data_IF_725154524357
#
_entry.id   IF_725154524357
#
_cell.length_a   1.000
_cell.length_b   1.000
_cell.length_c   1.000
_cell.angle_alpha   90.00
_cell.angle_beta   90.00
_cell.angle_gamma   90.00
#
_symmetry.space_group_name_H-M   'P 1'
#
loop_
_entity.id
_entity.type
_entity.pdbx_description
1 polymer ?
#
# COMPACT_ATOMS: atom_id res chain seq x y z
N UNK A 1 -15.89 23.91 3.15
CA UNK A 1 -15.97 22.55 3.68
C UNK A 1 -14.74 21.67 3.64
N UNK A 2 -14.13 21.21 4.31
CA UNK A 2 -12.82 20.29 3.42
C UNK A 2 -13.12 18.96 4.08
N UNK A 3 -13.32 17.98 3.03
CA UNK A 3 -13.72 16.40 3.38
C UNK A 3 -12.50 16.06 4.51
N UNK A 4 -12.86 15.28 5.47
CA UNK A 4 -12.40 14.63 6.15
C UNK A 4 -12.04 13.55 5.67
N UNK A 5 -11.52 12.79 5.48
CA UNK A 5 -11.14 11.19 4.95
C UNK A 5 -10.56 10.18 6.31
N UNK A 6 -10.96 10.63 7.60
CA UNK A 6 -10.80 9.76 8.52
C UNK A 6 -11.88 10.32 9.91
N UNK A 7 -12.31 8.57 10.51
CA UNK A 7 -12.73 8.87 11.07
C UNK A 7 -12.76 10.10 12.59
N UNK A 8 -11.38 10.10 12.95
CA UNK A 8 -10.88 10.42 14.11
C UNK A 8 -9.75 11.73 13.48
N UNK A 9 -10.04 12.42 14.72
CA UNK A 9 -9.51 13.60 14.64
C UNK A 9 -8.80 14.49 15.52
N UNK A 10 -7.34 14.89 15.64
CA UNK A 10 -6.99 15.43 16.23
C UNK A 10 -6.05 16.36 16.10
N UNK A 11 -5.63 17.25 16.98
CA UNK A 11 -4.91 18.99 16.96
C UNK A 11 -3.64 18.42 16.67
N UNK A 12 -2.73 18.84 16.05
CA UNK A 12 -1.57 19.03 16.17
C UNK A 12 -0.29 19.43 17.44
N UNK A 13 -1.05 20.09 18.54
CA UNK A 13 -0.48 20.57 19.73
C UNK A 13 -1.11 19.26 20.33
N UNK A 14 -2.17 18.15 20.28
CA UNK A 14 -2.07 16.94 21.17
C UNK A 14 -1.57 15.95 20.66
N UNK A 15 -1.51 16.03 19.59
CA UNK A 15 -0.68 14.77 18.90
C UNK A 15 0.35 14.94 19.27
N UNK A 16 1.63 16.47 18.89
CA UNK A 16 2.75 16.65 19.41
C UNK A 16 2.99 16.24 21.08
N UNK A 17 1.83 16.07 21.92
CA UNK A 17 1.62 15.98 23.55
C UNK A 17 1.99 14.63 23.85
N UNK A 18 1.34 13.66 22.69
CA UNK A 18 1.15 12.36 22.83
C UNK A 18 0.99 11.33 21.84
N UNK A 19 1.88 11.12 21.25
CA UNK A 19 1.37 10.84 19.92
C UNK A 19 1.19 8.95 19.82
N UNK A 20 2.11 8.29 21.09
CA UNK A 20 1.65 7.24 21.37
C UNK A 20 0.07 6.85 21.52
N UNK A 21 -0.11 7.74 22.19
CA UNK A 21 -1.98 7.89 22.93
C UNK A 21 -2.89 8.29 21.84
N UNK A 22 -2.36 9.21 20.83
CA UNK A 22 -3.15 8.84 20.06
C UNK A 22 -3.45 7.99 18.80
N UNK A 23 -2.21 7.17 18.61
CA UNK A 23 -2.15 5.89 17.69
C UNK A 23 -3.19 4.85 18.22
N UNK A 24 -2.87 4.65 19.97
CA UNK A 24 -3.74 3.39 20.40
C UNK A 24 -4.74 4.13 20.63
N UNK A 25 -5.16 5.12 21.15
CA UNK A 25 -6.91 5.41 20.68
C UNK A 25 -7.14 5.61 19.44
N UNK A 26 -6.77 5.60 18.66
CA UNK A 26 -7.06 5.67 16.79
C UNK A 26 -7.62 4.20 16.66
N UNK A 27 -6.87 2.78 16.97
CA UNK A 27 -7.04 1.50 17.21
C UNK A 27 -6.66 0.91 16.04
N UNK A 28 -5.38 1.37 14.76
CA UNK A 28 -5.32 1.34 13.35
C UNK A 28 -6.22 1.66 12.74
N UNK A 29 -7.17 3.24 12.86
CA UNK A 29 -7.98 3.93 12.13
C UNK A 29 -6.92 5.18 11.65
N UNK A 30 -7.20 5.62 10.18
CA UNK A 30 -6.44 7.01 9.82
C UNK A 30 -6.85 7.94 11.37
N UNK A 31 -6.53 8.99 11.22
CA UNK A 31 -6.07 10.30 12.41
C UNK A 31 -6.03 11.12 11.57
N UNK A 32 -7.08 12.21 11.16
CA UNK A 32 -7.01 13.29 10.30
C UNK A 32 -5.84 14.40 11.48
N UNK A 33 -4.66 15.01 11.19
CA UNK A 33 -4.32 16.12 12.04
C UNK A 33 -5.07 17.38 11.35
N UNK A 34 -5.18 17.77 12.81
CA UNK A 34 -5.87 19.32 12.32
C UNK A 34 -4.84 20.38 12.68
N UNK A 35 -4.67 21.79 12.24
CA UNK A 35 -4.20 22.84 12.44
C UNK A 35 -4.87 23.81 12.13
N UNK A 36 -5.40 24.80 13.70
CA UNK A 36 -6.42 25.70 13.33
C UNK A 36 -7.54 25.46 12.77
N UNK A 37 -8.34 24.41 13.52
CA UNK A 37 -9.25 23.36 12.35
C UNK A 37 -9.46 23.26 11.24
N UNK A 38 -8.33 23.13 10.57
CA UNK A 38 -7.79 23.08 9.01
C UNK A 38 -6.84 21.49 9.49
N UNK A 39 -7.87 20.86 8.40
CA UNK A 39 -6.47 19.57 8.35
C UNK A 39 -5.31 19.65 7.35
N UNK A 40 -4.32 19.12 7.93
CA UNK A 40 -2.93 19.46 8.00
C UNK A 40 -2.36 18.20 7.32
N UNK A 41 -2.88 17.06 7.47
CA UNK A 41 -2.00 15.98 7.13
C UNK A 41 -2.90 14.79 7.39
N UNK A 42 -2.87 13.70 7.25
CA UNK A 42 -3.13 12.13 7.93
C UNK A 42 -1.89 11.71 7.87
N UNK A 43 -2.41 10.84 9.61
CA UNK A 43 -2.00 10.03 10.17
C UNK A 43 -2.04 8.71 9.83
N UNK A 44 -1.27 7.87 8.87
CA UNK A 44 -2.04 6.13 8.72
C UNK A 44 -0.95 5.51 9.45
N UNK A 45 -1.72 4.12 9.77
CA UNK A 45 -0.82 3.53 10.54
C UNK A 45 0.55 2.52 9.65
N UNK A 46 0.99 2.01 9.97
CA UNK A 46 2.59 1.56 8.95
C UNK A 46 1.58 0.34 7.73
N UNK A 47 1.29 -0.55 8.62
CA UNK A 47 0.41 -1.59 8.08
C UNK A 47 -1.18 -1.27 6.96
N UNK A 48 -1.55 -0.16 7.17
CA UNK A 48 -2.49 0.46 6.50
C UNK A 48 -1.66 1.24 5.22
N UNK A 49 -0.69 1.87 5.76
CA UNK A 49 -0.03 2.31 4.60
C UNK A 49 0.65 1.52 3.81
N UNK A 50 1.22 0.31 3.76
CA UNK A 50 2.26 -0.18 3.16
C UNK A 50 1.11 -1.49 2.40
N UNK A 51 -0.57 -1.50 2.82
CA UNK A 51 -1.34 -2.16 2.13
C UNK A 51 -2.02 -1.64 1.28
N UNK A 52 -2.22 -0.08 1.39
CA UNK A 52 -2.46 0.86 0.43
C UNK A 52 -1.29 0.67 -0.60
N UNK A 53 0.08 0.63 -0.52
CA UNK A 53 1.25 0.83 -1.16
C UNK A 53 1.63 -0.38 -2.26
N UNK A 54 0.90 -1.42 -1.27
CA UNK A 54 1.23 -3.12 -2.29
C UNK A 54 -0.02 -2.88 -3.08
N UNK A 55 -1.30 -2.33 -2.76
CA UNK A 55 -2.90 -2.48 -3.75
C UNK A 55 -2.50 -1.51 -5.05
N UNK A 56 -1.88 -0.42 -4.48
CA UNK A 56 -1.53 0.48 -5.77
C UNK A 56 -0.32 0.18 -7.18
N UNK A 57 0.66 -1.02 -6.56
CA UNK A 57 1.39 -1.47 -7.38
C UNK A 57 0.60 -3.02 -8.16
N UNK A 58 -0.37 -3.34 -7.32
CA UNK A 58 -1.54 -4.05 -7.52
C UNK A 58 -2.03 -4.22 -8.94
N UNK A 59 -2.34 -2.35 -8.87
CA UNK A 59 -3.43 -1.82 -9.34
C UNK A 59 -2.73 -1.41 -11.24
N UNK A 60 -1.02 -0.59 -10.77
CA UNK A 60 -0.23 -0.78 -12.10
C UNK A 60 -0.05 -1.76 -12.66
N UNK A 61 0.14 -3.11 -11.93
CA UNK A 61 0.08 -4.20 -12.83
C UNK A 61 -0.76 -4.62 -13.23
N UNK A 62 -1.73 -5.08 -13.08
CA UNK A 62 -3.52 -4.77 -13.65
C UNK A 62 -3.57 -4.30 -14.96
N UNK A 63 -3.00 -2.81 -14.82
CA UNK A 63 -3.03 -1.93 -16.27
C UNK A 63 -2.44 -2.75 -17.32
N UNK A 64 -0.60 -3.50 -16.69
CA UNK A 64 0.27 -3.54 -17.58
C UNK A 64 -0.71 -5.04 -18.28
N UNK A 65 -0.72 -5.83 -17.24
CA UNK A 65 -1.41 -7.04 -17.80
C UNK A 65 -2.83 -6.76 -19.13
N UNK A 66 -3.36 -6.12 -19.13
CA UNK A 66 -4.74 -5.69 -19.30
C UNK A 66 -4.40 -4.76 -20.63
N UNK A 67 -3.37 -4.27 -21.04
CA UNK A 67 -2.94 -3.53 -21.81
C UNK A 67 -2.37 -4.78 -23.18
N UNK A 68 -1.80 -6.10 -22.24
CA UNK A 68 -0.37 -6.57 -23.59
C UNK A 68 -1.58 -7.65 -23.95
N UNK A 69 -2.68 -8.03 -23.17
CA UNK A 69 -3.87 -8.80 -23.59
C UNK A 69 -4.82 -7.94 -24.77
N UNK A 70 -5.14 -6.69 -24.24
CA UNK A 70 -5.78 -6.09 -25.30
C UNK A 70 -5.05 -5.73 -26.75
N UNK A 71 -3.44 -5.48 -26.69
CA UNK A 71 -2.59 -5.41 -27.68
C UNK A 71 -2.57 -6.93 -28.79
N UNK A 72 -3.17 -7.88 -28.27
CA UNK A 72 -3.12 -9.24 -28.55
C UNK A 72 -1.79 -9.61 -28.54
N UNK A 73 -0.74 -9.66 -27.43
CA UNK A 73 0.87 -10.28 -27.51
C UNK A 73 1.12 -11.76 -27.66
N UNK A 74 1.67 -12.59 -28.33
CA UNK A 74 1.23 -14.01 -28.28
C UNK A 74 2.28 -14.46 -26.66
N UNK A 75 1.01 -15.36 -26.11
CA UNK A 75 1.11 -15.73 -24.83
C UNK A 75 2.06 -16.79 -24.85
N UNK A 76 3.26 -16.78 -24.06
CA UNK A 76 3.79 -18.22 -23.80
C UNK A 76 3.28 -19.09 -23.08
N UNK A 77 3.28 -20.30 -23.65
CA UNK A 77 2.69 -21.54 -22.55
C UNK A 77 4.21 -22.11 -21.81
N UNK A 78 3.89 -21.78 -20.36
CA UNK A 78 4.88 -22.61 -19.76
C UNK A 78 3.96 -23.46 -18.15
N UNK A 79 4.91 -24.68 -17.80
CA UNK A 79 3.96 -25.16 -17.01
C UNK A 79 5.01 -24.87 -15.66
N UNK A 80 4.24 -25.05 -14.14
CA UNK A 80 5.15 -25.04 -12.72
C UNK A 80 6.10 -25.80 -12.72
N UNK A 81 6.03 -27.12 -13.44
CA UNK A 81 7.44 -28.35 -13.15
C UNK A 81 8.67 -27.66 -14.28
N UNK A 82 8.39 -27.06 -15.23
CA UNK A 82 9.32 -26.57 -16.10
C UNK A 82 10.09 -24.51 -15.09
N UNK A 83 9.09 -24.19 -14.66
CA UNK A 83 9.93 -22.90 -13.83
C UNK A 83 9.99 -23.10 -12.49
N UNK A 84 10.11 -24.35 -12.05
CA UNK A 84 10.87 -24.98 -10.63
C UNK A 84 12.16 -25.41 -11.45
N UNK A 85 11.87 -26.50 -12.48
CA UNK A 85 13.51 -26.71 -12.78
C UNK A 85 13.93 -25.90 -12.94
N UNK A 86 13.85 -24.83 -14.14
CA UNK A 86 14.87 -23.57 -14.63
C UNK A 86 14.93 -23.14 -12.91
N UNK A 87 14.52 -22.85 -12.10
CA UNK A 87 14.93 -21.94 -11.09
C UNK A 87 16.00 -23.01 -9.93
N UNK A 88 15.71 -24.65 -9.63
CA UNK A 88 16.93 -25.50 -9.46
C UNK A 88 18.00 -25.91 -10.08
N UNK A 89 17.92 -25.37 -11.75
CA UNK A 89 19.21 -25.19 -12.48
C UNK A 89 20.17 -24.40 -11.74
N UNK A 90 19.50 -23.20 -11.87
CA UNK A 90 19.94 -21.77 -11.56
C UNK A 90 20.55 -21.82 -10.46
N UNK A 91 20.09 -22.23 -9.51
CA UNK A 91 20.31 -22.34 -7.91
C UNK A 91 21.79 -23.24 -7.99
N UNK A 92 21.68 -24.63 -9.21
CA UNK A 92 22.68 -25.31 -8.64
C UNK A 92 23.83 -24.89 -9.71
N UNK A 93 23.71 -23.62 -10.32
CA UNK A 93 24.60 -23.08 -10.95
C UNK A 93 25.23 -21.73 -10.61
N UNK A 94 24.75 -21.74 -9.59
CA UNK A 94 25.10 -20.21 -8.56
C UNK A 94 24.78 -19.13 -9.16
N UNK A 95 23.95 -18.94 -9.97
CA UNK A 95 23.01 -17.54 -10.45
C UNK A 95 22.18 -16.95 -9.63
#
# INVERSE_FOLDING_TARGET
MQNVFADVAVSVSELKKNPSAVLSGAGGATVAVLNHNRVMGYMVPAEVYEAMIERLDDLELAQVAKARIEAGEEPVRVSLDDLIGEAEADIANGR
#
